data_IF_028378018682
#
_entry.id   IF_028378018682
#
_cell.length_a   1.000
_cell.length_b   1.000
_cell.length_c   1.000
_cell.angle_alpha   90.00
_cell.angle_beta   90.00
_cell.angle_gamma   90.00
#
_symmetry.space_group_name_H-M   'P 1'
#
loop_
_entity.id
_entity.type
_entity.pdbx_description
1 polymer ?
#
# COMPACT_ATOMS: atom_id res chain seq x y z
N UNK A 1 18.49 -6.92 -24.07
CA UNK A 1 18.63 -7.24 -22.36
C UNK A 1 19.32 -5.54 -21.53
N UNK A 2 20.33 -5.12 -22.45
CA UNK A 2 20.55 -3.85 -21.63
C UNK A 2 19.91 -2.49 -21.26
N UNK A 3 18.77 -2.76 -22.17
CA UNK A 3 17.96 -1.57 -22.06
C UNK A 3 16.79 -1.78 -20.99
N UNK A 4 16.20 -3.04 -20.58
CA UNK A 4 15.23 -3.19 -19.65
C UNK A 4 15.91 -3.49 -18.51
N UNK A 5 16.76 -3.61 -18.54
CA UNK A 5 17.95 -3.79 -16.89
C UNK A 5 17.77 -1.72 -16.70
N UNK A 6 18.56 -1.05 -17.82
CA UNK A 6 18.38 0.30 -17.53
C UNK A 6 17.39 1.57 -17.43
N UNK A 7 16.01 0.42 -17.86
CA UNK A 7 14.68 0.79 -17.44
C UNK A 7 14.40 0.68 -16.06
N UNK A 8 14.89 -0.37 -15.29
CA UNK A 8 14.58 -1.03 -14.22
C UNK A 8 15.31 -0.45 -13.38
N UNK A 9 16.39 0.13 -13.86
CA UNK A 9 17.63 0.97 -13.08
C UNK A 9 16.77 2.45 -12.23
N UNK A 10 16.33 2.88 -13.64
CA UNK A 10 15.70 4.13 -13.80
C UNK A 10 14.62 4.57 -12.66
N UNK A 11 14.85 5.47 -11.83
CA UNK A 11 13.66 5.80 -11.17
C UNK A 11 12.47 6.51 -11.63
N UNK A 12 11.33 6.13 -11.70
CA UNK A 12 9.97 6.97 -11.96
C UNK A 12 10.27 8.59 -11.39
N UNK A 13 9.64 9.87 -12.53
CA UNK A 13 9.27 10.42 -12.10
C UNK A 13 8.69 10.89 -10.75
N UNK A 14 8.82 11.93 -10.26
CA UNK A 14 7.97 12.61 -9.18
C UNK A 14 6.60 12.40 -9.41
N UNK A 15 6.36 13.23 -10.25
CA UNK A 15 4.62 13.09 -10.78
C UNK A 15 3.87 11.44 -11.38
N UNK A 16 4.83 10.53 -12.07
CA UNK A 16 4.85 9.13 -11.60
C UNK A 16 4.38 8.70 -10.31
N UNK A 17 5.65 8.99 -9.42
CA UNK A 17 5.26 8.26 -8.06
C UNK A 17 3.70 8.88 -7.61
N UNK A 18 3.76 10.31 -7.62
CA UNK A 18 2.48 10.40 -7.18
C UNK A 18 1.25 9.93 -7.68
N UNK A 19 1.53 10.30 -8.85
CA UNK A 19 -0.25 9.90 -9.82
C UNK A 19 -0.39 8.02 -9.67
N UNK A 20 1.10 7.72 -9.30
CA UNK A 20 0.89 6.13 -8.94
C UNK A 20 0.34 5.78 -7.57
N UNK A 21 0.49 6.31 -6.56
CA UNK A 21 -0.35 6.43 -5.29
C UNK A 21 -1.06 6.96 -5.08
N UNK A 22 -1.86 7.79 -5.77
CA UNK A 22 -3.19 8.10 -5.77
C UNK A 22 -4.14 7.20 -6.78
N UNK A 23 -3.77 6.69 -7.40
CA UNK A 23 -4.54 5.82 -8.17
C UNK A 23 -4.43 4.46 -7.83
N UNK A 24 -3.28 4.03 -7.08
CA UNK A 24 -3.47 2.82 -6.39
C UNK A 24 -4.13 2.63 -5.06
N UNK A 25 -4.11 4.30 -4.42
CA UNK A 25 -5.47 4.11 -3.46
C UNK A 25 -6.56 4.23 -3.98
N UNK A 26 -6.63 4.66 -5.13
CA UNK A 26 -8.24 5.11 -5.60
C UNK A 26 -8.81 3.60 -5.72
N UNK A 27 -8.04 2.58 -6.58
CA UNK A 27 -8.44 1.63 -7.15
C UNK A 27 -8.50 0.11 -5.78
N UNK A 28 -7.28 0.27 -4.89
CA UNK A 28 -7.57 -0.20 -3.71
C UNK A 28 -8.62 0.05 -2.89
N UNK A 29 -9.45 1.33 -2.67
CA UNK A 29 -10.45 1.70 -1.87
C UNK A 29 -11.73 1.48 -2.30
N UNK A 30 -11.98 1.45 -4.02
CA UNK A 30 -12.62 0.96 -4.47
C UNK A 30 -13.13 -0.34 -4.60
N UNK A 31 -12.10 -1.36 -5.19
CA UNK A 31 -11.89 -2.84 -4.99
C UNK A 31 -12.89 -3.46 -3.65
N UNK A 32 -11.98 -2.93 -2.28
CA UNK A 32 -12.65 -3.18 -1.05
C UNK A 32 -13.84 -2.49 -0.58
N UNK A 33 -14.57 -1.46 -1.08
CA UNK A 33 -15.33 -1.16 -0.49
C UNK A 33 -16.63 -1.90 -1.77
N UNK A 34 -16.60 -2.05 -2.76
CA UNK A 34 -17.39 -2.96 -3.64
C UNK A 34 -17.34 -4.15 -3.13
N UNK A 35 -16.45 -4.68 -2.41
CA UNK A 35 -16.39 -6.23 -2.15
C UNK A 35 -17.10 -6.45 -0.77
N UNK A 36 -15.94 -5.66 0.28
CA UNK A 36 -16.76 -5.87 1.95
C UNK A 36 -17.94 -5.28 2.12
N UNK A 37 -18.22 -4.09 1.59
CA UNK A 37 -19.13 -2.91 1.78
C UNK A 37 -20.19 -3.58 1.18
N UNK A 38 -20.16 -2.78 -0.55
CA UNK A 38 -21.63 -3.21 -1.23
C UNK A 38 -21.95 -4.82 -1.29
N UNK A 39 -20.95 -5.34 -1.72
CA UNK A 39 -21.46 -6.80 -1.87
C UNK A 39 -21.75 -7.80 -0.67
N UNK A 40 -20.94 -6.94 0.16
CA UNK A 40 -21.19 -7.55 2.12
C UNK A 40 -20.31 -8.50 2.33
N UNK A 41 -19.16 -9.22 1.30
CA UNK A 41 -18.31 -10.06 1.15
C UNK A 41 -18.21 -10.81 2.85
N UNK A 42 -18.18 -11.54 3.37
CA UNK A 42 -17.46 -11.90 4.65
C UNK A 42 -16.02 -11.91 4.81
N UNK A 43 -15.47 -11.68 5.77
CA UNK A 43 -14.33 -12.22 6.64
C UNK A 43 -14.11 -12.94 7.07
N UNK A 44 -12.85 -13.93 7.24
CA UNK A 44 -12.60 -14.61 8.38
C UNK A 44 -13.07 -14.08 9.85
N UNK A 45 -13.44 -14.80 10.60
CA UNK A 45 -14.29 -14.27 11.96
C UNK A 45 -13.28 -15.09 12.53
N UNK A 46 -11.97 -15.38 12.46
CA UNK A 46 -11.23 -15.70 13.63
C UNK A 46 -9.86 -15.11 12.77
N UNK A 47 -9.48 -13.88 13.89
CA UNK A 47 -8.36 -13.57 13.64
C UNK A 47 -7.24 -13.25 14.24
N UNK A 48 -6.06 -12.98 13.69
CA UNK A 48 -4.80 -13.09 14.89
C UNK A 48 -4.42 -14.47 14.95
N UNK A 49 -4.53 -15.37 13.81
CA UNK A 49 -3.27 -16.42 14.31
C UNK A 49 -4.26 -17.64 14.79
N UNK A 50 -5.97 -17.46 14.86
CA UNK A 50 -6.78 -18.21 15.61
C UNK A 50 -7.37 -17.54 17.31
N UNK A 51 -6.86 -16.66 17.89
CA UNK A 51 -6.67 -15.99 18.93
C UNK A 51 -8.41 -15.20 19.13
N UNK A 52 -8.31 -14.65 18.25
CA UNK A 52 -9.74 -13.92 18.36
C UNK A 52 -10.82 -13.82 17.65
N UNK A 53 -12.12 -13.93 18.24
CA UNK A 53 -13.11 -14.01 17.66
C UNK A 53 -13.69 -13.09 17.64
N UNK A 54 -14.12 -12.68 16.62
CA UNK A 54 -15.01 -10.43 16.16
C UNK A 54 -16.60 -11.19 16.06
N UNK A 55 -17.61 -10.09 17.32
CA UNK A 55 -18.44 -10.20 17.15
C UNK A 55 -18.73 -9.16 16.05
N UNK A 56 -20.45 -9.46 15.61
CA UNK A 56 -20.81 -9.01 13.95
C UNK A 56 -20.40 -7.26 14.27
N UNK A 57 -20.34 -6.73 15.22
CA UNK A 57 -20.22 -5.08 15.26
C UNK A 57 -18.90 -5.35 14.61
N UNK A 58 -17.77 -6.15 14.97
CA UNK A 58 -16.50 -5.69 15.31
C UNK A 58 -15.81 -6.24 13.42
N UNK A 59 -16.51 -7.45 13.08
CA UNK A 59 -16.62 -7.46 11.71
C UNK A 59 -16.77 -6.66 10.85
N UNK A 60 -17.79 -5.58 10.75
CA UNK A 60 -18.62 -4.84 10.20
C UNK A 60 -16.77 -3.45 10.30
N UNK A 61 -16.78 -3.24 11.23
CA UNK A 61 -15.65 -1.93 12.19
C UNK A 61 -14.51 -2.36 11.13
N UNK A 62 -13.95 -3.54 11.27
CA UNK A 62 -12.52 -4.45 10.42
C UNK A 62 -13.17 -4.37 8.63
N UNK A 63 -14.35 -4.45 8.35
CA UNK A 63 -14.32 -4.16 6.73
C UNK A 63 -13.83 -2.75 6.72
N UNK A 64 -14.73 -1.60 7.36
CA UNK A 64 -14.21 -0.24 6.95
C UNK A 64 -13.20 -0.05 7.13
N UNK A 65 -12.08 -0.09 8.37
CA UNK A 65 -11.10 -0.29 8.32
C UNK A 65 -9.62 -0.77 7.26
N UNK A 66 -10.11 -1.52 6.67
CA UNK A 66 -9.73 -2.65 5.77
C UNK A 66 -9.76 -1.75 4.47
N UNK A 67 -10.63 -1.33 4.16
CA UNK A 67 -11.43 -0.59 3.18
C UNK A 67 -10.73 1.36 3.49
N UNK A 68 -10.23 1.77 4.39
CA UNK A 68 -9.78 2.89 4.72
C UNK A 68 -8.41 3.23 4.31
N UNK A 69 -7.45 1.67 4.38
CA UNK A 69 -5.96 2.75 4.41
C UNK A 69 -5.53 2.94 2.81
N UNK A 70 -6.55 2.19 2.23
CA UNK A 70 -6.45 3.20 0.65
C UNK A 70 -6.46 4.80 0.84
N UNK A 71 -7.01 5.24 1.77
CA UNK A 71 -7.00 6.64 2.01
C UNK A 71 -5.23 7.09 2.21
N UNK A 72 -4.56 6.56 2.83
CA UNK A 72 -3.15 6.83 3.15
C UNK A 72 -2.01 7.14 2.22
N UNK A 73 -2.49 5.94 0.65
CA UNK A 73 -1.57 6.73 -0.18
C UNK A 73 -2.07 8.09 -1.45
N UNK A 74 -3.63 7.87 -1.29
CA UNK A 74 -4.07 8.94 -1.82
C UNK A 74 -3.72 10.38 -1.16
N UNK A 75 -3.92 10.02 0.23
CA UNK A 75 -3.67 11.68 1.02
C UNK A 75 -1.92 12.19 0.80
N UNK A 76 -0.87 10.87 0.62
CA UNK A 76 0.55 10.99 1.09
C UNK A 76 0.09 11.07 -0.76
N UNK A 77 0.02 11.23 -1.59
CA UNK A 77 -0.16 11.39 -3.32
C UNK A 77 -0.55 13.10 -3.65
N UNK A 78 -1.78 13.24 -3.13
CA UNK A 78 -2.38 14.48 -3.28
C UNK A 78 -1.45 15.93 -2.26
N UNK A 79 -0.97 15.23 -1.37
CA UNK A 79 -0.10 16.06 -1.24
C UNK A 79 0.91 16.44 -0.82
N UNK A 80 1.91 15.47 -1.16
CA UNK A 80 3.07 15.19 -1.22
C UNK A 80 4.18 15.42 0.03
N UNK A 81 3.40 15.45 0.86
CA UNK A 81 3.91 15.31 2.20
C UNK A 81 5.30 14.33 2.36
N UNK A 82 6.03 14.77 3.31
CA UNK A 82 7.19 13.76 3.68
C UNK A 82 7.68 13.90 4.87
N UNK A 83 7.27 12.82 5.56
CA UNK A 83 6.91 12.71 7.54
C UNK A 83 8.43 12.55 7.65
N UNK A 84 9.33 11.16 7.29
CA UNK A 84 10.06 10.77 7.21
C UNK A 84 11.11 10.53 6.40
N UNK A 85 12.08 10.27 7.29
CA UNK A 85 13.53 9.90 5.97
C UNK A 85 13.45 8.66 5.41
N UNK A 86 14.63 8.62 4.40
CA UNK A 86 14.38 7.49 3.42
C UNK A 86 14.40 6.28 3.81
N UNK A 87 14.95 6.10 5.18
CA UNK A 87 14.98 4.39 5.39
C UNK A 87 14.08 4.19 6.12
N UNK A 88 13.25 4.93 6.83
CA UNK A 88 11.88 4.86 7.60
C UNK A 88 10.44 4.94 6.80
N UNK A 89 10.51 5.88 5.43
CA UNK A 89 9.53 5.35 4.44
C UNK A 89 9.96 4.60 3.48
N UNK A 90 11.02 3.66 3.55
CA UNK A 90 11.32 2.24 3.03
C UNK A 90 10.58 1.30 3.55
N UNK A 91 11.06 1.12 4.74
CA UNK A 91 9.98 0.18 5.90
C UNK A 91 8.26 0.40 6.13
N UNK A 92 8.07 1.89 5.80
CA UNK A 92 6.58 2.16 6.19
C UNK A 92 5.77 1.73 4.67
N UNK A 93 6.45 1.27 3.55
CA UNK A 93 6.13 0.67 2.27
C UNK A 93 6.04 -0.76 2.63
N UNK A 94 6.76 -1.07 3.17
CA UNK A 94 7.00 -2.82 3.72
C UNK A 94 5.85 -3.14 4.30
N UNK A 95 5.88 -2.29 5.22
CA UNK A 95 4.79 -2.96 6.61
C UNK A 95 3.43 -2.57 6.00
N UNK A 96 3.48 -1.41 5.31
CA UNK A 96 2.07 -1.20 4.42
C UNK A 96 2.16 -2.64 3.38
N UNK A 97 2.90 -3.52 2.87
CA UNK A 97 2.78 -4.64 1.89
C UNK A 97 2.58 -5.92 2.69
N UNK A 98 3.09 -6.12 4.11
CA UNK A 98 2.73 -7.23 4.80
C UNK A 98 1.18 -7.12 5.32
N UNK A 99 0.81 -5.55 5.70
CA UNK A 99 -0.71 -5.21 5.88
C UNK A 99 -1.47 -5.80 4.92
N UNK A 100 -1.69 -5.53 3.64
CA UNK A 100 -2.03 -5.90 2.49
C UNK A 100 -1.83 -7.55 2.35
N UNK A 101 -1.05 -7.87 2.18
CA UNK A 101 -1.26 -9.90 2.45
C UNK A 101 -1.67 -10.53 3.56
N UNK A 102 -1.59 -9.54 5.40
CA UNK A 102 -2.50 -10.08 6.08
C UNK A 102 -4.23 -10.17 6.01
N UNK A 103 -4.38 -8.75 5.39
CA UNK A 103 -6.09 -8.77 4.73
C UNK A 103 -6.30 -9.66 3.72
N UNK A 104 -5.73 -10.03 2.32
CA UNK A 104 -5.86 -10.81 1.24
C UNK A 104 -5.78 -12.23 2.31
N UNK A 105 -4.75 -12.69 3.04
CA UNK A 105 -5.54 -13.71 4.01
C UNK A 105 -6.51 -13.78 4.63
N UNK A 106 -7.27 -12.52 5.40
CA UNK A 106 -8.46 -12.52 5.95
C UNK A 106 -9.93 -12.89 5.62
N UNK A 107 -9.26 -12.78 4.12
CA UNK A 107 -10.83 -12.87 3.34
C UNK A 107 -11.53 -14.39 2.93
N UNK A 108 -12.71 -14.56 3.27
CA UNK A 108 -13.27 -16.22 3.07
C UNK A 108 -13.06 -16.47 1.65
N UNK A 109 -12.11 -17.78 1.70
CA UNK A 109 -12.09 -18.50 0.98
C UNK A 109 -13.36 -18.34 -0.31
N UNK A 110 -13.40 -17.89 -1.19
CA UNK A 110 -14.49 -18.69 -2.56
C UNK A 110 -13.30 -19.80 -3.56
N UNK A 111 -14.49 -20.68 -3.75
CA UNK A 111 -14.23 -21.11 -5.19
C UNK A 111 -13.40 -20.85 -6.17
N UNK A 112 -13.43 -19.28 -6.64
CA UNK A 112 -13.16 -18.35 -7.69
C UNK A 112 -12.29 -17.64 -7.77
N UNK A 113 -11.31 -17.45 -8.88
CA UNK A 113 -10.44 -16.62 -8.66
C UNK A 113 -11.25 -15.06 -8.09
N UNK A 114 -10.82 -14.66 -6.83
CA UNK A 114 -11.95 -14.10 -5.70
C UNK A 114 -10.58 -12.56 -5.83
N UNK A 115 -10.99 -11.23 -5.20
CA UNK A 115 -10.64 -10.07 -4.61
C UNK A 115 -9.54 -10.16 -3.78
N UNK A 116 -9.72 -11.50 -3.20
CA UNK A 116 -8.22 -11.34 -2.30
C UNK A 116 -6.96 -11.69 -2.94
N UNK A 117 -7.22 -12.25 -3.97
CA UNK A 117 -5.85 -12.52 -4.85
C UNK A 117 -4.98 -11.15 -5.51
N UNK A 118 -6.25 -10.39 -5.64
CA UNK A 118 -5.63 -9.49 -6.50
C UNK A 118 -5.43 -8.29 -5.22
N UNK A 119 -5.73 -8.21 -3.62
CA UNK A 119 -5.28 -7.54 -3.03
C UNK A 119 -3.82 -8.11 -2.30
N UNK A 120 -3.72 -9.62 -2.24
CA UNK A 120 -2.46 -9.91 -2.31
C UNK A 120 -1.47 -9.67 -3.93
N UNK A 121 -1.76 -9.45 -4.56
CA UNK A 121 -0.97 -9.14 -5.93
C UNK A 121 -0.74 -7.47 -5.93
N UNK A 122 -1.74 -6.61 -5.41
CA UNK A 122 -1.67 -5.00 -4.60
C UNK A 122 -0.73 -4.98 -3.94
N UNK A 123 -0.54 -5.82 -2.88
CA UNK A 123 1.06 -6.34 -2.08
C UNK A 123 2.25 -6.11 -2.57
N UNK A 124 2.55 -6.46 -3.88
CA UNK A 124 3.75 -6.69 -4.35
C UNK A 124 4.48 -5.43 -4.45
N UNK A 125 3.17 -4.39 -5.05
CA UNK A 125 4.23 -2.91 -5.35
C UNK A 125 4.34 -2.33 -4.43
N UNK A 126 3.83 -2.19 -3.36
CA UNK A 126 4.61 -1.68 -2.33
C UNK A 126 5.47 -2.56 -1.92
N UNK A 127 5.88 -3.69 -1.84
CA UNK A 127 7.11 -4.20 -1.45
C UNK A 127 8.31 -4.25 -2.07
N UNK A 128 7.86 -4.35 -3.62
CA UNK A 128 8.99 -3.97 -4.42
C UNK A 128 9.37 -1.76 -4.48
N UNK A 129 8.66 -1.49 -3.78
CA UNK A 129 8.56 0.31 -3.75
C UNK A 129 9.61 0.30 -2.75
N UNK A 130 9.02 -0.61 -1.56
CA UNK A 130 9.90 -0.73 -0.13
C UNK A 130 11.54 -1.02 -0.21
N UNK A 131 11.76 -2.30 -1.08
CA UNK A 131 12.59 -3.21 -1.48
C UNK A 131 13.60 -1.63 -2.00
N UNK A 132 13.05 -1.72 -2.78
CA UNK A 132 14.16 -0.60 -3.86
C UNK A 132 14.25 0.58 -3.65
N UNK A 133 13.29 1.04 -2.62
CA UNK A 133 13.44 2.82 -2.58
C UNK A 133 13.05 3.43 -3.53
N UNK A 134 12.46 3.30 -4.87
CA UNK A 134 11.92 3.65 -5.80
C UNK A 134 11.35 4.68 -6.13
N UNK A 135 10.31 4.43 -5.27
CA UNK A 135 8.97 4.82 -5.20
C UNK A 135 8.68 6.07 -4.38
N UNK A 136 9.81 6.97 -3.67
CA UNK A 136 10.16 7.84 -3.19
C UNK A 136 10.29 8.95 -3.61
N UNK A 137 9.47 10.30 -3.62
CA UNK A 137 9.69 11.78 -3.97
C UNK A 137 10.98 12.29 -3.91
N UNK A 138 11.69 12.94 -4.82
CA UNK A 138 13.16 14.01 -4.76
C UNK A 138 12.61 14.84 -3.28
N UNK A 139 11.81 15.17 -3.15
CA UNK A 139 11.10 16.31 -1.97
C UNK A 139 11.53 15.16 -0.67
N UNK A 140 11.23 13.97 -0.65
CA UNK A 140 11.33 12.85 0.52
C UNK A 140 12.55 12.54 0.63
N UNK A 141 13.31 12.39 -0.23
CA UNK A 141 14.86 11.90 -0.53
C UNK A 141 15.55 12.84 0.43
N UNK A 142 15.68 14.25 -0.10
CA UNK A 142 16.30 15.11 0.77
C UNK A 142 15.85 15.92 2.10
N UNK A 143 14.42 14.95 3.02
CA UNK A 143 13.89 14.82 4.29
C UNK A 143 14.93 15.20 4.92
N UNK A 144 14.97 16.18 5.82
CA UNK A 144 15.99 16.48 7.07
C UNK A 144 17.08 16.62 6.48
N UNK A 145 17.78 16.04 5.79
CA UNK A 145 19.30 16.28 4.77
C UNK A 145 19.83 17.95 5.76
N UNK A 146 21.24 18.09 6.13
CA UNK A 146 21.51 19.36 6.31
C UNK A 146 22.45 18.98 4.79
N UNK A 147 22.23 20.96 4.30
CA UNK A 147 22.94 20.80 3.29
C UNK A 147 24.53 21.44 3.59
N UNK A 148 25.25 20.35 3.46
CA UNK A 148 26.62 20.41 3.63
C UNK A 148 27.34 20.77 2.87
N UNK A 149 27.47 21.30 1.01
CA UNK A 149 28.06 21.70 0.38
C UNK A 149 27.25 22.51 -0.63
N UNK A 150 27.21 23.75 -0.66
CA UNK A 150 27.07 24.97 -1.69
C UNK A 150 28.38 24.36 -2.71
N UNK A 151 27.92 23.80 -4.17
CA UNK A 151 29.11 23.65 -5.08
C UNK A 151 28.78 24.83 -5.76
N UNK A 152 29.43 26.20 -5.55
CA UNK A 152 29.70 27.60 -5.85
C UNK A 152 30.53 27.40 -7.20
#
# INVERSE_FOLDING_TARGET
>A
MIGIIKFLQKRPSDNTILFGRIAFGVLYTAIMWYNLIYLNKDIDSVYFFGFLELSIEQVLITKYIFTGLGIIPIFMGVTNICLLKKKYLKMLQIFFAIVLFYIAGSIKDSATLDFDIIIGLMGLLPLFAGITGKCITTKCLKYKEKITKIRV
#
